data_IF_407026501516
#
_entry.id   IF_407026501516
#
_cell.length_a   1.000
_cell.length_b   1.000
_cell.length_c   1.000
_cell.angle_alpha   90.00
_cell.angle_beta   90.00
_cell.angle_gamma   90.00
#
_symmetry.space_group_name_H-M   'P 1'
#
loop_
_entity.id
_entity.type
_entity.pdbx_description
1 polymer ?
#
# COMPACT_ATOMS: atom_id res chain seq x y z
N UNK A 1 -2.38 -16.86 -6.86
CA UNK A 1 -2.99 -16.10 -6.87
C UNK A 1 -3.08 -14.69 -6.44
N UNK A 2 -2.23 -13.40 -6.65
CA UNK A 2 -2.51 -12.73 -5.62
C UNK A 2 -3.57 -11.60 -5.15
N UNK A 3 -3.76 -11.74 -3.56
CA UNK A 3 -5.07 -11.71 -2.58
C UNK A 3 -5.13 -10.56 -2.63
N UNK A 4 -5.74 -9.94 -1.66
CA UNK A 4 -6.06 -8.83 -0.77
C UNK A 4 -5.72 -8.91 0.53
N UNK A 5 -6.20 -10.79 0.65
CA UNK A 5 -5.76 -11.77 2.20
C UNK A 5 -4.05 -11.39 2.11
N UNK A 6 -3.19 -12.05 1.24
CA UNK A 6 -1.90 -12.18 1.07
C UNK A 6 -1.47 -10.79 1.25
N UNK A 7 -1.58 -9.62 1.00
CA UNK A 7 -1.29 -8.39 0.82
C UNK A 7 -1.42 -7.88 2.29
N UNK A 8 -2.49 -8.37 3.45
CA UNK A 8 -2.24 -7.72 4.77
C UNK A 8 -1.91 -8.63 5.54
N UNK A 9 -1.71 -9.90 4.65
CA UNK A 9 -0.80 -10.87 5.73
C UNK A 9 0.89 -10.35 5.29
N UNK A 10 1.49 -10.01 4.56
CA UNK A 10 2.71 -9.23 3.78
C UNK A 10 2.80 -8.30 4.88
N UNK A 11 1.67 -7.35 4.66
CA UNK A 11 1.76 -5.74 5.77
C UNK A 11 2.16 -6.38 7.40
N UNK A 12 1.16 -6.79 7.68
CA UNK A 12 1.96 -7.17 9.38
C UNK A 12 2.47 -7.86 9.59
N UNK A 13 3.15 -8.55 9.19
CA UNK A 13 4.53 -9.26 8.94
C UNK A 13 6.03 -7.97 8.31
N UNK A 14 4.99 -6.94 8.56
CA UNK A 14 6.39 -5.40 8.00
C UNK A 14 6.99 -5.83 6.71
N UNK A 15 6.73 -6.55 5.78
CA UNK A 15 6.93 -6.32 4.24
C UNK A 15 5.99 -6.02 3.28
N UNK A 16 6.27 -4.75 2.50
CA UNK A 16 5.32 -3.24 1.88
C UNK A 16 5.58 -4.32 0.24
N UNK A 17 4.98 -4.41 -0.24
CA UNK A 17 4.33 -5.37 -1.48
C UNK A 17 3.25 -4.69 -2.25
N UNK A 18 3.68 -4.55 -3.65
CA UNK A 18 2.74 -4.03 -4.30
C UNK A 18 2.43 -5.49 -5.90
N UNK A 19 1.69 -5.15 -6.60
CA UNK A 19 1.66 -5.66 -7.72
C UNK A 19 2.35 -4.96 -9.53
N UNK A 20 2.83 -5.97 -10.03
CA UNK A 20 3.01 -4.99 -11.04
C UNK A 20 2.38 -5.95 -12.49
N UNK A 21 1.74 -5.18 -13.67
CA UNK A 21 1.05 -5.55 -14.89
C UNK A 21 2.03 -6.16 -15.73
N UNK A 22 1.67 -7.55 -16.06
CA UNK A 22 2.86 -8.09 -16.64
C UNK A 22 3.24 -7.39 -18.56
N UNK A 23 2.11 -6.72 -18.33
CA UNK A 23 1.62 -5.78 -20.05
C UNK A 23 2.51 -5.16 -20.21
N UNK A 24 2.04 -4.15 -19.28
CA UNK A 24 2.19 -2.42 -19.04
C UNK A 24 3.29 -1.78 -18.40
N UNK A 25 3.84 -2.62 -17.33
CA UNK A 25 4.28 -2.72 -16.16
C UNK A 25 3.80 -1.52 -15.17
N UNK A 26 2.81 -1.23 -14.85
CA UNK A 26 1.51 -0.58 -14.51
C UNK A 26 2.07 -1.20 -12.77
N UNK A 27 2.35 -0.63 -11.64
CA UNK A 27 2.23 -1.07 -10.14
C UNK A 27 0.96 -0.54 -9.52
N UNK A 28 0.36 -1.68 -8.71
CA UNK A 28 -1.24 -1.34 -7.75
C UNK A 28 -0.68 -1.62 -6.70
N UNK A 29 -1.40 -0.84 -5.47
CA UNK A 29 -1.31 -1.10 -4.15
C UNK A 29 -3.20 -0.71 -3.78
N UNK A 30 -4.13 -1.64 -2.89
CA UNK A 30 -3.74 -2.75 -2.95
C UNK A 30 -4.09 -3.69 -4.03
N UNK A 31 -3.91 -5.18 -4.31
CA UNK A 31 -4.09 -6.10 -5.04
C UNK A 31 -5.93 -5.81 -5.86
N UNK A 32 -5.35 -5.83 -7.60
CA UNK A 32 -6.42 -5.53 -8.04
C UNK A 32 -6.99 -6.55 -9.16
N UNK A 33 -8.56 -6.61 -9.52
CA UNK A 33 -8.61 -7.41 -10.52
C UNK A 33 -8.13 -7.30 -11.65
N UNK A 34 -7.92 -6.07 -12.07
CA UNK A 34 -7.84 -5.63 -13.88
C UNK A 34 -6.89 -4.50 -13.63
N UNK A 35 -5.93 -4.79 -14.47
CA UNK A 35 -5.25 -3.28 -14.81
C UNK A 35 -5.77 -2.01 -15.11
N UNK A 36 -5.57 -0.95 -14.13
CA UNK A 36 -6.24 -0.22 -14.79
C UNK A 36 -5.88 1.11 -15.56
N UNK A 37 -4.86 0.63 -16.17
CA UNK A 37 -4.41 1.13 -17.47
C UNK A 37 -4.38 0.38 -18.73
N UNK A 38 -4.38 -0.78 -18.28
CA UNK A 38 -4.53 -1.57 -19.73
C UNK A 38 -5.53 -2.76 -19.70
N UNK A 39 -6.27 -2.63 -18.59
CA UNK A 39 -7.32 -4.01 -18.79
C UNK A 39 -6.71 -5.39 -18.00
N UNK A 40 -5.78 -5.72 -18.29
CA UNK A 40 -5.21 -6.95 -18.30
C UNK A 40 -5.34 -7.53 -17.08
N UNK A 41 -5.29 -8.87 -17.08
CA UNK A 41 -5.49 -9.52 -15.38
C UNK A 41 -3.76 -10.06 -15.09
N UNK A 42 -2.88 -9.94 -16.11
CA UNK A 42 -1.62 -10.39 -15.17
C UNK A 42 -0.77 -10.15 -14.62
N UNK A 43 -0.61 -10.53 -13.31
CA UNK A 43 -0.39 -9.88 -12.24
C UNK A 43 1.14 -10.28 -11.90
N UNK A 44 2.10 -9.38 -11.64
CA UNK A 44 3.02 -10.48 -10.97
C UNK A 44 3.48 -9.68 -9.54
N UNK A 45 3.69 -10.40 -8.19
CA UNK A 45 4.14 -9.80 -6.96
C UNK A 45 5.51 -8.73 -7.37
N UNK A 46 5.33 -7.43 -6.47
CA UNK A 46 7.05 -6.95 -6.35
C UNK A 46 6.71 -6.24 -4.80
N UNK A 47 8.01 -7.14 -4.12
CA UNK A 47 8.65 -5.77 -2.93
C UNK A 47 9.12 -4.68 -3.16
N UNK A 48 9.01 -3.55 -2.59
CA UNK A 48 8.82 -2.18 -2.50
C UNK A 48 10.07 -1.69 -1.52
N UNK A 49 10.76 -0.77 -2.09
CA UNK A 49 11.75 -0.61 -0.74
C UNK A 49 11.35 -0.16 0.64
N UNK A 50 10.08 0.42 0.64
CA UNK A 50 9.62 0.82 1.23
C UNK A 50 10.13 2.78 1.57
N UNK A 51 11.08 3.42 0.75
CA UNK A 51 11.18 4.19 0.44
C UNK A 51 10.23 5.28 0.29
N UNK A 52 10.35 6.71 0.47
CA UNK A 52 9.25 7.27 -0.23
C UNK A 52 8.75 8.77 0.60
N UNK A 53 7.97 9.73 -0.24
CA UNK A 53 7.75 10.65 0.13
C UNK A 53 6.62 11.00 1.54
N UNK A 54 5.92 11.61 2.50
CA UNK A 54 4.75 12.24 3.22
C UNK A 54 4.38 13.11 1.93
N UNK A 55 3.41 12.57 1.40
CA UNK A 55 2.35 13.92 0.81
C UNK A 55 1.71 14.60 1.67
N UNK A 56 1.08 13.72 2.84
CA UNK A 56 0.09 14.45 3.64
C UNK A 56 0.07 13.74 4.84
N UNK A 57 -0.41 14.42 6.08
CA UNK A 57 -0.28 13.96 7.22
C UNK A 57 -1.58 14.69 8.30
N UNK A 58 -1.67 14.26 8.91
CA UNK A 58 -2.36 14.70 10.26
C UNK A 58 -2.56 14.14 11.18
N UNK A 59 -2.12 15.03 12.56
CA UNK A 59 -2.11 14.38 14.05
C UNK A 59 -3.44 14.39 14.40
N UNK A 60 -3.54 12.55 15.31
CA UNK A 60 -4.88 12.38 15.62
C UNK A 60 -4.68 12.85 17.35
N UNK A 61 -5.28 13.41 17.93
CA UNK A 61 -5.01 14.28 19.17
C UNK A 61 -6.15 12.89 20.21
N UNK A 62 -7.01 13.22 19.37
CA UNK A 62 -8.79 12.52 19.96
C UNK A 62 -8.78 11.16 19.18
N UNK A 63 -8.49 10.18 19.73
CA UNK A 63 -8.98 8.99 18.81
C UNK A 63 -9.82 8.41 19.05
N UNK A 64 -10.77 7.30 18.88
CA UNK A 64 -11.50 6.34 19.43
C UNK A 64 -10.47 5.44 20.10
N UNK A 65 -11.71 4.76 21.09
CA UNK A 65 -11.06 4.14 22.02
C UNK A 65 -10.07 3.24 22.13
N UNK A 66 -10.38 1.98 20.88
CA UNK A 66 -9.29 1.48 20.65
C UNK A 66 -7.88 1.61 20.24
N UNK A 67 -7.85 2.82 20.48
CA UNK A 67 -6.40 3.51 20.11
C UNK A 67 -6.10 4.58 21.05
N UNK A 68 -6.45 4.91 22.09
CA UNK A 68 -6.47 6.10 23.22
C UNK A 68 -5.42 6.15 23.71
N UNK A 69 -4.66 4.79 24.09
CA UNK A 69 -3.32 4.65 24.51
C UNK A 69 -2.31 4.68 23.94
N UNK A 70 -2.06 5.22 22.46
CA UNK A 70 -1.76 5.58 21.17
C UNK A 70 -1.22 7.10 21.11
N UNK A 71 -2.45 7.92 21.69
CA UNK A 71 -2.59 9.33 21.31
C UNK A 71 -0.98 10.42 22.08
N UNK A 72 -1.02 11.14 21.72
CA UNK A 72 -1.03 11.82 19.72
C UNK A 72 -0.38 10.90 18.83
N UNK A 73 -0.92 10.27 18.02
CA UNK A 73 -0.28 9.73 16.88
C UNK A 73 -0.47 10.58 15.36
N UNK A 74 0.43 10.51 14.60
CA UNK A 74 0.35 10.67 13.24
C UNK A 74 -0.06 9.87 12.58
N UNK A 75 -0.96 9.93 11.44
CA UNK A 75 -1.41 8.91 10.14
C UNK A 75 -0.95 10.01 8.35
N UNK A 76 -0.73 9.46 7.76
CA UNK A 76 -0.17 10.17 6.94
C UNK A 76 0.19 9.17 5.39
N UNK A 77 0.00 10.46 4.44
CA UNK A 77 -0.09 9.50 3.30
C UNK A 77 1.38 9.31 2.77
N UNK A 78 2.15 8.28 2.24
CA UNK A 78 3.46 8.33 1.56
C UNK A 78 3.14 7.89 0.33
N UNK A 79 3.77 8.66 -0.58
CA UNK A 79 4.38 8.66 -2.15
C UNK A 79 5.23 7.70 -2.34
N UNK A 80 5.03 6.56 -2.55
CA UNK A 80 6.61 5.64 -2.44
C UNK A 80 7.46 6.08 -4.01
N UNK A 81 8.77 5.80 -3.64
CA UNK A 81 9.51 6.19 -4.63
C UNK A 81 9.30 5.08 -6.39
N UNK A 82 8.45 4.12 -6.09
CA UNK A 82 8.41 3.36 -7.27
C UNK A 82 6.59 3.67 -7.93
N UNK A 83 6.32 4.86 -7.19
CA UNK A 83 5.33 5.86 -8.23
C UNK A 83 3.60 5.48 -7.41
N UNK A 84 4.04 4.28 -6.08
CA UNK A 84 2.48 4.22 -5.84
C UNK A 84 2.34 4.49 -4.23
N UNK A 85 1.46 4.95 -4.28
CA UNK A 85 0.44 6.04 -2.55
C UNK A 85 -0.52 4.78 -1.81
#
# INVERSE_FOLDING_TARGET
MITLKNFFEEARAGRLTAIRCAECGALAVPPKEFCPACQHRRWEPVSLSGAGTVTSFTVIRIPPRGRAPEAPYAVAVVKLDEGVS
#
